data_IF_064204228835
#
_entry.id   IF_064204228835
#
_cell.length_a   1.000
_cell.length_b   1.000
_cell.length_c   1.000
_cell.angle_alpha   90.00
_cell.angle_beta   90.00
_cell.angle_gamma   90.00
#
_symmetry.space_group_name_H-M   'P 1'
#
loop_
_entity.id
_entity.type
_entity.pdbx_description
1 polymer ?
#
# COMPACT_ATOMS: atom_id res chain seq x y z
N UNK A 1 13.05 9.15 21.17
CA UNK A 1 12.09 10.63 20.44
C UNK A 1 10.89 9.79 20.46
N UNK A 2 9.65 10.01 20.68
CA UNK A 2 8.04 9.56 20.51
C UNK A 2 7.44 10.09 19.45
N UNK A 3 7.50 9.07 18.29
CA UNK A 3 6.38 9.79 17.00
C UNK A 3 5.50 9.50 16.59
N UNK A 4 4.29 9.87 16.40
CA UNK A 4 3.18 9.37 15.79
C UNK A 4 2.73 9.89 14.68
N UNK A 5 2.98 8.75 13.23
CA UNK A 5 2.09 9.45 12.07
C UNK A 5 0.91 8.78 11.60
N UNK A 6 0.30 9.94 11.16
CA UNK A 6 -1.11 9.54 10.59
C UNK A 6 -1.33 9.79 9.16
N UNK A 7 -1.99 9.07 8.82
CA UNK A 7 -1.76 9.70 6.94
C UNK A 7 -2.76 7.45 6.66
N UNK A 8 -2.40 8.11 5.61
CA UNK A 8 -3.29 6.93 4.04
C UNK A 8 -2.34 5.67 4.08
N UNK A 9 -3.10 4.82 4.41
CA UNK A 9 -2.49 3.33 4.33
C UNK A 9 -2.38 2.73 3.11
N UNK A 10 -1.50 2.34 2.20
CA UNK A 10 -1.50 2.20 0.82
C UNK A 10 -0.50 1.07 0.79
N UNK A 11 -0.93 0.06 -0.20
CA UNK A 11 -0.57 -0.90 -0.45
C UNK A 11 0.06 -0.80 -1.83
N UNK A 12 1.48 -0.79 -2.23
CA UNK A 12 2.14 -0.92 -3.19
C UNK A 12 2.04 -2.12 -4.28
N UNK A 13 1.76 -2.61 -5.26
CA UNK A 13 1.60 -3.88 -5.47
C UNK A 13 2.42 -3.72 -6.94
N UNK A 14 3.70 -4.02 -7.07
CA UNK A 14 4.46 -4.16 -8.12
C UNK A 14 4.24 -5.28 -9.13
N UNK A 15 4.44 -4.79 -10.49
CA UNK A 15 4.13 -5.48 -11.38
C UNK A 15 4.69 -5.11 -12.86
N UNK A 16 5.02 -6.41 -13.38
CA UNK A 16 5.91 -6.02 -14.63
C UNK A 16 4.92 -6.06 -15.89
N UNK A 17 4.51 -5.09 -16.70
CA UNK A 17 4.04 -5.39 -17.98
C UNK A 17 4.65 -4.62 -19.53
N UNK A 18 4.29 -5.59 -20.10
CA UNK A 18 4.69 -4.63 -21.81
C UNK A 18 3.96 -3.46 -21.93
N UNK A 19 3.99 -2.76 -23.33
CA UNK A 19 3.57 -1.49 -23.67
C UNK A 19 2.26 -2.15 -24.11
N UNK A 20 1.96 -3.48 -24.40
CA UNK A 20 0.90 -3.57 -24.97
C UNK A 20 -0.13 -3.42 -24.53
N UNK A 21 0.34 -3.82 -22.65
CA UNK A 21 -0.85 -4.11 -21.81
C UNK A 21 -1.50 -2.78 -21.56
N UNK A 22 -0.50 -1.73 -21.69
CA UNK A 22 -0.28 -0.48 -21.07
C UNK A 22 -1.71 0.13 -22.35
N UNK A 23 -1.56 0.01 -23.84
CA UNK A 23 -2.77 0.28 -24.75
C UNK A 23 -3.73 0.13 -24.51
N UNK A 24 -3.79 -1.56 -24.62
CA UNK A 24 -5.02 -2.40 -24.19
C UNK A 24 -5.91 -1.89 -22.83
N UNK A 25 -5.04 -1.56 -21.71
CA UNK A 25 -6.00 -1.17 -20.77
C UNK A 25 -5.91 0.51 -20.37
N UNK A 26 -5.92 1.53 -21.94
CA UNK A 26 -5.90 2.51 -21.98
C UNK A 26 -5.20 3.18 -20.57
N UNK A 27 -4.02 2.68 -20.56
CA UNK A 27 -2.76 3.38 -19.18
C UNK A 27 -1.82 4.14 -19.92
N UNK A 28 -1.74 5.43 -19.63
CA UNK A 28 -0.35 5.84 -19.81
C UNK A 28 0.98 6.08 -19.19
N UNK A 29 2.15 5.46 -19.82
CA UNK A 29 3.40 5.53 -19.51
C UNK A 29 3.52 6.72 -18.31
N UNK A 30 4.29 6.59 -17.39
CA UNK A 30 4.71 7.57 -16.46
C UNK A 30 3.58 8.51 -15.80
N UNK A 31 2.76 8.25 -15.92
CA UNK A 31 1.38 9.31 -15.93
C UNK A 31 0.54 7.92 -14.26
N UNK A 32 0.12 8.99 -13.80
CA UNK A 32 -0.46 8.64 -12.69
C UNK A 32 -2.08 8.69 -12.51
N UNK A 33 -2.77 7.79 -12.96
CA UNK A 33 -4.52 7.41 -13.06
C UNK A 33 -5.43 7.18 -11.74
N UNK A 34 -5.97 7.78 -11.55
CA UNK A 34 -6.96 7.38 -9.99
C UNK A 34 -8.20 6.36 -10.71
N UNK A 35 -8.36 5.28 -10.30
CA UNK A 35 -9.17 4.43 -10.30
C UNK A 35 -10.29 3.40 -9.41
N UNK A 36 -11.04 3.23 -9.60
CA UNK A 36 -12.28 2.17 -8.95
C UNK A 36 -11.87 0.93 -8.57
N UNK A 37 -12.55 0.37 -7.68
CA UNK A 37 -12.31 -1.09 -6.90
C UNK A 37 -12.83 -1.94 -7.98
N UNK A 38 -13.61 -1.62 -9.04
CA UNK A 38 -13.74 -2.73 -10.07
C UNK A 38 -12.87 -3.08 -11.20
N UNK A 39 -12.24 -1.85 -11.24
CA UNK A 39 -11.00 -1.32 -12.49
C UNK A 39 -9.59 -1.76 -11.91
N UNK A 40 -9.50 -1.68 -10.42
CA UNK A 40 -8.29 -2.45 -9.88
C UNK A 40 -8.21 -3.92 -10.20
N UNK A 41 -9.49 -4.38 -9.32
CA UNK A 41 -9.83 -6.09 -9.54
C UNK A 41 -9.36 -6.47 -10.88
N UNK A 42 -10.06 -5.77 -12.06
CA UNK A 42 -10.02 -6.10 -13.40
C UNK A 42 -8.49 -6.26 -14.32
N UNK A 43 -7.64 -5.10 -13.51
CA UNK A 43 -6.26 -5.22 -13.76
C UNK A 43 -5.44 -6.10 -13.26
N UNK A 44 -5.72 -6.80 -11.87
CA UNK A 44 -5.28 -7.78 -10.98
C UNK A 44 -5.11 -8.76 -11.37
N UNK A 45 -6.29 -9.00 -11.73
CA UNK A 45 -7.24 -10.33 -12.59
C UNK A 45 -5.95 -10.99 -13.42
N UNK A 46 -5.56 -10.28 -14.97
CA UNK A 46 -4.45 -10.10 -15.70
C UNK A 46 -2.81 -9.86 -15.30
N UNK A 47 -2.43 -9.86 -13.98
CA UNK A 47 -1.36 -9.33 -13.90
C UNK A 47 -0.63 -10.53 -12.67
N UNK A 48 0.93 -10.62 -13.00
CA UNK A 48 1.68 -11.16 -11.86
C UNK A 48 1.94 -10.29 -11.44
N UNK A 49 1.71 -10.34 -9.85
CA UNK A 49 2.69 -9.57 -9.14
C UNK A 49 3.82 -9.96 -8.59
N UNK A 50 4.68 -9.10 -8.63
CA UNK A 50 6.11 -9.25 -7.99
C UNK A 50 6.50 -8.95 -6.77
N UNK A 51 6.17 -7.88 -6.38
CA UNK A 51 6.29 -7.44 -4.59
C UNK A 51 4.94 -6.83 -4.39
N UNK A 52 4.79 -6.93 -2.96
CA UNK A 52 3.47 -5.94 -2.38
C UNK A 52 4.58 -5.29 -1.16
N UNK A 53 4.11 -4.12 -0.91
CA UNK A 53 5.29 -3.16 -0.53
C UNK A 53 4.11 -2.12 0.44
N UNK A 54 4.57 -2.23 1.91
CA UNK A 54 4.09 -1.28 2.26
C UNK A 54 3.86 0.06 2.60
N UNK A 55 3.62 0.94 1.58
CA UNK A 55 3.37 2.55 1.64
C UNK A 55 2.69 3.67 1.91
N UNK A 56 2.13 4.49 1.01
CA UNK A 56 1.66 6.10 1.91
C UNK A 56 2.98 6.92 2.60
N UNK A 57 3.06 8.50 1.98
CA UNK A 57 3.76 9.02 2.21
C UNK A 57 4.00 9.33 4.09
N UNK A 58 3.05 9.02 4.74
CA UNK A 58 3.66 9.60 6.24
C UNK A 58 3.92 7.71 7.08
N UNK A 59 3.45 6.81 5.96
CA UNK A 59 3.95 5.43 6.65
C UNK A 59 5.64 5.61 6.10
N UNK A 60 6.09 6.05 5.14
CA UNK A 60 7.55 6.28 4.76
C UNK A 60 8.10 6.66 5.28
N UNK A 61 7.59 8.28 5.92
CA UNK A 61 8.19 9.24 6.72
C UNK A 61 8.79 8.09 8.38
N UNK A 62 7.42 7.54 8.93
CA UNK A 62 7.76 7.29 9.93
C UNK A 62 8.84 5.90 9.75
N UNK A 63 8.52 4.96 8.94
CA UNK A 63 9.69 4.09 8.74
C UNK A 63 11.24 4.48 8.57
N UNK A 64 11.52 5.69 7.75
CA UNK A 64 12.37 6.13 7.75
C UNK A 64 13.00 6.88 9.10
N UNK A 65 12.19 7.77 10.01
CA UNK A 65 12.57 7.85 11.52
C UNK A 65 12.62 6.82 12.44
N UNK A 66 12.24 5.36 12.19
CA UNK A 66 12.40 4.25 12.98
C UNK A 66 13.93 4.17 12.51
N UNK A 67 14.36 3.55 11.15
CA UNK A 67 15.49 3.34 10.75
C UNK A 67 17.18 4.21 11.46
N UNK A 68 16.40 5.27 11.48
CA UNK A 68 17.28 6.49 12.81
C UNK A 68 17.04 6.33 14.35
N UNK A 69 16.72 5.36 14.68
CA UNK A 69 16.38 4.91 15.57
C UNK A 69 15.28 5.54 16.34
N UNK A 70 14.36 6.08 16.07
CA UNK A 70 13.46 6.92 16.91
C UNK A 70 12.14 5.75 17.37
N UNK A 71 11.44 5.66 18.31
CA UNK A 71 10.52 4.96 18.69
C UNK A 71 9.57 5.73 17.87
N UNK A 72 8.46 4.97 17.02
CA UNK A 72 7.37 5.56 15.96
C UNK A 72 6.01 4.70 16.12
N UNK A 73 5.16 5.07 16.17
CA UNK A 73 3.96 4.70 15.88
C UNK A 73 3.16 4.72 14.53
N UNK A 74 2.16 4.40 13.85
CA UNK A 74 1.51 4.99 12.51
C UNK A 74 0.41 3.89 12.71
N UNK A 75 -1.03 5.28 12.24
CA UNK A 75 -2.21 5.19 12.71
C UNK A 75 -2.57 5.34 11.11
N UNK A 76 -3.27 4.43 10.31
CA UNK A 76 -3.62 4.11 9.07
C UNK A 76 -4.58 3.02 8.99
N UNK A 77 -5.87 3.62 8.18
CA UNK A 77 -7.06 2.46 7.99
C UNK A 77 -6.51 1.50 7.24
N UNK A 78 -6.75 0.16 7.22
CA UNK A 78 -6.47 -0.71 6.49
C UNK A 78 -7.84 -1.76 6.30
N UNK A 79 -8.63 -2.65 5.64
CA UNK A 79 -9.21 -3.62 6.09
C UNK A 79 -8.33 -4.87 6.82
N UNK A 80 -9.89 -5.91 7.04
CA UNK A 80 -9.15 -7.01 7.33
C UNK A 80 -9.21 -7.82 6.24
N UNK A 81 -8.17 -7.66 5.56
CA UNK A 81 -7.92 -8.61 4.12
C UNK A 81 -6.33 -8.68 3.71
N UNK A 82 -6.38 -9.80 3.00
CA UNK A 82 -4.73 -10.26 2.43
C UNK A 82 -3.62 -8.96 2.86
N UNK A 83 -3.74 -7.74 2.02
CA UNK A 83 -3.29 -6.34 2.02
C UNK A 83 -2.98 -5.78 2.98
N UNK A 84 -4.40 -5.88 3.53
CA UNK A 84 -3.98 -5.12 4.99
C UNK A 84 -3.04 -5.49 6.36
N UNK A 85 -2.89 -6.97 5.91
CA UNK A 85 -2.16 -7.87 6.57
C UNK A 85 -1.12 -7.62 6.56
N UNK A 86 -0.44 -7.79 5.32
CA UNK A 86 0.92 -7.52 4.38
C UNK A 86 1.31 -6.27 4.87
N UNK A 87 0.11 -5.27 4.69
CA UNK A 87 0.60 -3.76 5.49
C UNK A 87 0.99 -3.44 6.86
N UNK A 88 0.21 -4.54 7.44
CA UNK A 88 0.33 -4.31 8.99
C UNK A 88 2.15 -5.12 9.63
N UNK A 89 2.66 -6.13 8.77
CA UNK A 89 3.77 -7.22 9.00
C UNK A 89 4.60 -6.12 8.23
N UNK A 90 4.72 -6.04 7.59
CA UNK A 90 5.57 -4.72 6.72
C UNK A 90 5.83 -3.95 7.69
N UNK A 91 4.84 -2.99 8.22
CA UNK A 91 5.73 -2.14 9.29
C UNK A 91 6.03 -2.69 10.43
N UNK A 92 5.59 -3.53 11.03
CA UNK A 92 6.12 -4.31 12.17
C UNK A 92 7.67 -4.83 11.92
N UNK A 93 8.18 -5.31 10.92
CA UNK A 93 9.25 -5.17 9.88
C UNK A 93 10.43 -4.36 10.14
N UNK A 94 9.69 -3.19 9.64
CA UNK A 94 10.16 -1.94 9.93
C UNK A 94 10.48 -1.44 10.94
N UNK A 95 9.84 -1.81 12.03
CA UNK A 95 10.15 -1.96 13.64
C UNK A 95 8.96 -0.35 14.02
N UNK A 96 7.76 -0.33 13.02
CA UNK A 96 7.16 1.11 13.37
C UNK A 96 5.78 0.04 14.11
N UNK A 97 5.23 0.74 15.27
CA UNK A 97 4.28 0.24 15.77
C UNK A 97 2.72 0.68 14.90
N UNK A 98 2.18 -0.55 14.54
CA UNK A 98 1.12 -0.30 13.71
C UNK A 98 -0.36 0.15 14.75
N UNK A 99 -1.05 0.83 15.10
CA UNK A 99 -2.00 1.28 16.20
C UNK A 99 -3.47 1.66 15.47
N UNK A 100 -3.74 0.48 14.36
CA UNK A 100 -5.23 0.60 13.65
C UNK A 100 -5.82 -1.03 14.28
N UNK A 101 -6.61 -1.24 14.90
CA UNK A 101 -7.41 -2.29 14.73
C UNK A 101 -8.07 -2.68 13.83
N UNK A 102 -7.59 -3.64 12.59
CA UNK A 102 -8.42 -3.83 11.58
C UNK A 102 -10.15 -4.58 12.01
N UNK A 103 -10.66 -3.85 10.74
CA UNK A 103 -12.43 -4.47 11.02
C UNK A 103 -12.71 -4.88 9.69
N UNK A 104 -13.10 -6.02 9.46
CA UNK A 104 -13.61 -6.91 8.04
C UNK A 104 -14.66 -5.56 7.68
N UNK A 105 -14.62 -4.88 6.75
CA UNK A 105 -15.34 -4.37 5.91
C UNK A 105 -16.06 -3.96 4.09
N UNK A 106 -16.55 -3.53 3.49
CA UNK A 106 -16.71 -3.59 2.32
C UNK A 106 -16.01 -3.16 1.21
N UNK A 107 -15.05 -1.90 1.86
CA UNK A 107 -13.99 -1.31 1.02
C UNK A 107 -12.70 -1.42 1.56
N UNK A 108 -12.05 -2.67 0.15
CA UNK A 108 -10.36 -3.00 0.75
C UNK A 108 -9.74 -2.34 0.83
N UNK A 109 -8.38 -2.70 1.00
CA UNK A 109 -7.53 -2.00 1.77
C UNK A 109 -6.83 -0.90 0.58
N UNK A 110 -6.61 -0.04 0.49
CA UNK A 110 -5.97 1.15 -0.12
C UNK A 110 -4.85 0.69 -0.97
N UNK A 111 -4.86 0.44 -2.42
CA UNK A 111 -3.58 -0.19 -3.08
C UNK A 111 -2.97 0.48 -4.45
N UNK A 112 -1.95 1.02 -4.78
CA UNK A 112 -1.38 1.61 -5.78
C UNK A 112 -1.13 0.38 -6.64
N UNK A 113 -0.97 0.16 -7.61
CA UNK A 113 -0.68 -0.56 -9.01
C UNK A 113 0.38 0.04 -9.36
N UNK A 114 1.94 -0.83 -9.53
CA UNK A 114 2.96 -0.14 -10.04
C UNK A 114 3.63 -0.94 -11.18
#
# INVERSE_FOLDING_TARGET
MKILGIGNAIVDVLCKVDDEFLIKNSLTKSTMKLIDEAEIKNLLSGLTIQDTISGGSVANSVVGLSQLGNRVGFIGKVNDDNLGQKYEDGLKKEKVNFLYKKNSESTPTGTCLI
#
